data_IF_941741544050
#
_entry.id   IF_941741544050
#
_cell.length_a   1.000
_cell.length_b   1.000
_cell.length_c   1.000
_cell.angle_alpha   90.00
_cell.angle_beta   90.00
_cell.angle_gamma   90.00
#
_symmetry.space_group_name_H-M   'P 1'
#
loop_
_entity.id
_entity.type
_entity.pdbx_description
1 polymer ?
#
# COMPACT_ATOMS: atom_id res chain seq x y z
N UNK A 1 -10.46 -0.18 6.05
CA UNK A 1 -11.87 0.38 6.58
C UNK A 1 -12.65 -0.97 6.50
N UNK A 2 -13.71 -0.68 5.28
CA UNK A 2 -14.49 -1.59 5.62
C UNK A 2 -14.15 -2.93 6.04
N UNK A 3 -13.22 -3.51 5.57
CA UNK A 3 -12.44 -4.80 6.42
C UNK A 3 -12.45 -4.54 7.87
N UNK A 4 -12.57 -3.70 8.36
CA UNK A 4 -12.16 -3.50 10.00
C UNK A 4 -14.10 -3.37 10.41
N UNK A 5 -14.61 -2.57 9.64
CA UNK A 5 -16.13 -1.97 10.08
C UNK A 5 -16.55 -3.77 9.76
N UNK A 6 -16.53 -4.49 8.48
CA UNK A 6 -16.99 -5.54 8.70
C UNK A 6 -16.79 -6.47 9.84
N UNK A 7 -15.41 -6.80 10.06
CA UNK A 7 -14.46 -7.71 11.33
C UNK A 7 -15.50 -7.26 12.61
N UNK A 8 -15.69 -5.69 12.79
CA UNK A 8 -16.04 -5.41 14.46
C UNK A 8 -17.46 -5.57 14.36
N UNK A 9 -18.17 -5.44 12.96
CA UNK A 9 -19.84 -5.95 13.74
C UNK A 9 -19.93 -7.95 13.79
N UNK A 10 -18.84 -8.21 13.80
CA UNK A 10 -19.08 -9.73 13.81
C UNK A 10 -18.38 -10.35 15.62
N UNK A 11 -17.48 -9.47 16.05
CA UNK A 11 -17.28 -9.35 17.02
C UNK A 11 -18.27 -8.71 18.69
N UNK A 12 -19.09 -9.64 18.29
CA UNK A 12 -20.15 -9.10 19.72
C UNK A 12 -19.68 -9.30 20.92
N UNK A 13 -18.69 -10.15 21.23
CA UNK A 13 -17.85 -10.88 22.29
C UNK A 13 -16.54 -10.82 22.17
N UNK A 14 -15.47 -10.31 22.97
CA UNK A 14 -14.07 -11.10 22.61
C UNK A 14 -13.66 -11.96 22.22
N UNK A 15 -14.56 -12.70 22.57
CA UNK A 15 -13.98 -14.62 22.04
C UNK A 15 -13.95 -14.76 20.83
N UNK A 16 -15.12 -13.69 19.84
CA UNK A 16 -15.51 -14.37 18.62
C UNK A 16 -13.96 -13.29 17.88
N UNK A 17 -13.68 -11.87 18.45
CA UNK A 17 -12.55 -11.25 17.81
C UNK A 17 -11.23 -11.96 17.87
N UNK A 18 -10.97 -12.70 19.07
CA UNK A 18 -9.69 -13.56 19.25
C UNK A 18 -9.89 -14.37 18.04
N UNK A 19 -11.20 -15.36 17.65
CA UNK A 19 -11.14 -16.41 16.77
C UNK A 19 -10.98 -15.61 15.54
N UNK A 20 -11.30 -14.39 15.18
CA UNK A 20 -10.70 -13.57 13.70
C UNK A 20 -9.19 -13.24 13.34
N UNK A 21 -9.40 -12.45 14.46
CA UNK A 21 -7.88 -11.66 14.80
C UNK A 21 -7.00 -12.37 15.59
N UNK A 22 -6.54 -13.50 15.42
CA UNK A 22 -5.55 -14.40 15.77
C UNK A 22 -4.39 -13.83 16.13
N UNK A 23 -3.88 -12.67 16.48
CA UNK A 23 -3.12 -11.26 16.48
C UNK A 23 -2.76 -10.42 15.85
N UNK A 24 -1.88 -9.38 16.37
CA UNK A 24 -2.45 -8.04 15.29
C UNK A 24 -1.71 -8.16 14.23
N UNK A 25 -0.93 -8.78 13.62
CA UNK A 25 -0.60 -9.49 12.21
C UNK A 25 -1.30 -9.94 11.55
N UNK A 26 -2.02 -11.17 12.09
CA UNK A 26 -2.87 -12.19 11.48
C UNK A 26 -4.45 -11.93 11.57
N UNK A 27 -4.73 -10.52 10.61
CA UNK A 27 -6.09 -10.68 9.85
C UNK A 27 -6.14 -11.42 9.08
N UNK A 28 -7.67 -11.79 8.90
CA UNK A 28 -8.22 -12.70 8.05
C UNK A 28 -8.04 -12.70 6.64
N UNK A 29 -7.10 -11.60 5.98
CA UNK A 29 -7.05 -11.62 4.86
C UNK A 29 -8.39 -10.89 3.98
N UNK A 30 -7.82 -11.55 2.44
CA UNK A 30 -8.76 -11.55 1.85
C UNK A 30 -9.62 -12.30 1.49
N UNK A 31 -9.53 -13.82 2.56
CA UNK A 31 -10.70 -14.45 2.79
C UNK A 31 -11.79 -13.91 4.14
N UNK A 32 -11.13 -13.40 4.85
CA UNK A 32 -12.26 -12.77 5.86
C UNK A 32 -12.96 -11.22 5.39
N UNK A 33 -12.33 -10.62 4.23
CA UNK A 33 -13.03 -9.88 3.23
C UNK A 33 -13.97 -10.25 2.91
N UNK A 34 -14.14 -11.76 2.20
CA UNK A 34 -14.78 -12.40 1.59
C UNK A 34 -16.00 -12.45 2.24
N UNK A 35 -15.52 -13.45 3.33
CA UNK A 35 -16.40 -14.32 4.27
C UNK A 35 -17.39 -13.31 5.12
N UNK A 36 -16.83 -12.00 5.78
CA UNK A 36 -17.10 -11.16 6.99
C UNK A 36 -18.37 -9.95 5.55
N UNK A 37 -17.85 -9.95 4.69
CA UNK A 37 -18.47 -9.16 3.51
C UNK A 37 -19.88 -9.98 3.06
N UNK A 38 -19.95 -11.03 3.07
CA UNK A 38 -20.85 -11.77 2.57
C UNK A 38 -22.25 -12.16 3.60
N UNK A 39 -21.47 -12.11 4.79
CA UNK A 39 -22.64 -12.11 5.96
C UNK A 39 -23.08 -10.59 5.52
N UNK A 40 -22.48 -9.77 5.97
CA UNK A 40 -23.29 -8.53 5.94
C UNK A 40 -23.96 -8.15 4.86
N UNK A 41 -23.63 -8.91 3.43
CA UNK A 41 -24.56 -8.21 2.45
C UNK A 41 -25.84 -9.39 2.60
N UNK A 42 -25.78 -10.75 3.48
CA UNK A 42 -27.01 -11.60 3.47
C UNK A 42 -27.57 -11.47 4.66
N UNK A 43 -26.88 -10.12 5.59
CA UNK A 43 -28.21 -10.25 6.97
C UNK A 43 -28.77 -8.82 6.77
N UNK A 44 -28.13 -7.78 5.74
CA UNK A 44 -28.40 -6.73 5.26
C UNK A 44 -29.50 -6.49 4.30
N UNK A 45 -28.95 -7.53 3.55
CA UNK A 45 -29.79 -7.02 2.04
C UNK A 45 -31.13 -8.41 2.01
N UNK A 46 -30.90 -9.61 2.22
CA UNK A 46 -31.18 -11.04 2.87
C UNK A 46 -31.06 -11.78 1.46
N UNK A 47 -29.74 -11.47 0.53
CA UNK A 47 -29.32 -12.15 -0.23
C UNK A 47 -28.91 -13.28 -0.13
N UNK A 48 -28.75 -14.65 -0.65
CA UNK A 48 -27.97 -15.72 -0.28
C UNK A 48 -27.04 -15.98 0.02
N UNK A 49 -26.00 -16.20 1.14
CA UNK A 49 -24.99 -16.46 1.38
C UNK A 49 -23.66 -16.77 0.40
N UNK A 50 -24.01 -17.75 -0.18
CA UNK A 50 -23.40 -18.20 -1.34
C UNK A 50 -23.04 -17.61 -2.53
N UNK A 51 -24.15 -16.23 -3.13
CA UNK A 51 -24.21 -15.71 -4.22
C UNK A 51 -23.12 -14.36 -3.38
N UNK A 52 -23.02 -14.13 -2.14
CA UNK A 52 -22.60 -12.52 -1.61
C UNK A 52 -21.15 -13.29 -1.77
N UNK A 53 -20.90 -14.54 -1.57
CA UNK A 53 -19.24 -14.85 -1.34
C UNK A 53 -18.44 -14.62 -2.78
N UNK A 54 -19.44 -15.44 -3.74
CA UNK A 54 -18.90 -15.42 -5.30
C UNK A 54 -19.34 -13.84 -5.73
N UNK A 55 -20.09 -13.02 -5.18
CA UNK A 55 -20.01 -11.36 -5.39
C UNK A 55 -18.72 -10.78 -5.35
N UNK A 56 -18.16 -10.79 -3.86
CA UNK A 56 -16.91 -10.42 -3.46
C UNK A 56 -16.03 -11.07 -3.89
N UNK A 57 -15.52 -12.55 -3.89
CA UNK A 57 -14.64 -12.95 -4.78
C UNK A 57 -14.12 -12.20 -6.02
N UNK A 58 -15.15 -12.25 -6.83
CA UNK A 58 -15.03 -11.42 -8.27
C UNK A 58 -14.86 -9.90 -7.77
N UNK A 59 -15.59 -9.31 -7.02
CA UNK A 59 -14.81 -7.94 -6.58
C UNK A 59 -13.45 -7.58 -6.84
N UNK A 60 -12.91 -8.67 -5.47
CA UNK A 60 -11.58 -9.31 -4.94
C UNK A 60 -10.28 -9.13 -5.93
N UNK A 61 -10.55 -10.27 -7.24
CA UNK A 61 -10.56 -10.50 -8.31
C UNK A 61 -10.44 -9.60 -9.35
N UNK A 62 -11.23 -8.90 -9.80
CA UNK A 62 -11.63 -7.84 -10.03
C UNK A 62 -10.52 -6.35 -10.33
N UNK A 63 -11.02 -6.29 -8.97
CA UNK A 63 -9.89 -5.70 -8.36
C UNK A 63 -8.25 -5.67 -8.31
N UNK A 64 -7.78 -7.06 -8.38
CA UNK A 64 -6.39 -7.38 -8.56
C UNK A 64 -6.20 -7.02 -10.09
N UNK A 65 -6.93 -7.58 -11.15
CA UNK A 65 -6.66 -7.23 -12.26
C UNK A 65 -6.41 -5.73 -12.62
N UNK A 66 -7.47 -5.17 -12.10
CA UNK A 66 -7.39 -3.49 -12.54
C UNK A 66 -6.47 -2.52 -12.12
N UNK A 67 -5.58 -3.29 -10.60
CA UNK A 67 -4.59 -2.95 -10.40
C UNK A 67 -3.46 -3.20 -10.95
N UNK A 68 -3.48 -4.67 -11.11
CA UNK A 68 -2.17 -5.62 -12.24
C UNK A 68 -2.10 -4.89 -13.50
N UNK A 69 -3.45 -4.47 -14.32
CA UNK A 69 -3.04 -3.36 -15.23
C UNK A 69 -2.45 -2.13 -15.33
N UNK A 70 -2.98 -1.45 -14.11
CA UNK A 70 -1.78 -0.48 -14.08
C UNK A 70 -0.79 -0.37 -13.33
N UNK A 71 -0.52 -1.29 -12.86
CA UNK A 71 0.89 -1.48 -12.22
C UNK A 71 1.71 -2.29 -13.46
N UNK A 72 1.47 -2.87 -14.10
CA UNK A 72 2.48 -3.42 -15.06
C UNK A 72 3.07 -2.06 -16.18
N UNK A 73 1.73 -1.45 -16.54
CA UNK A 73 1.81 0.03 -16.92
C UNK A 73 2.93 1.24 -16.63
N UNK A 74 2.80 1.08 -14.56
CA UNK A 74 3.90 2.22 -14.69
C UNK A 74 4.66 1.59 -14.05
N UNK A 75 5.24 0.11 -14.23
CA UNK A 75 6.36 0.18 -13.73
C UNK A 75 7.30 -0.07 -15.29
N UNK A 76 6.59 -0.23 -16.46
CA UNK A 76 7.08 -0.14 -17.51
C UNK A 76 7.60 1.16 -17.90
N UNK A 77 6.38 2.17 -17.93
CA UNK A 77 7.06 3.11 -17.96
C UNK A 77 8.83 3.76 -16.68
N UNK A 78 8.29 2.73 -15.69
CA UNK A 78 9.91 3.47 -14.61
C UNK A 78 10.35 2.87 -15.77
N UNK A 79 10.68 1.40 -16.27
CA UNK A 79 11.61 0.82 -16.82
C UNK A 79 12.28 1.90 -18.07
N UNK A 80 11.55 2.06 -19.21
CA UNK A 80 11.65 3.20 -19.64
C UNK A 80 12.43 4.17 -19.58
N UNK A 81 11.69 4.98 -18.74
CA UNK A 81 12.78 6.29 -18.15
C UNK A 81 14.40 5.97 -17.33
N UNK A 82 14.16 4.46 -17.04
CA UNK A 82 15.67 4.09 -16.69
C UNK A 82 16.35 3.90 -18.06
N UNK A 83 15.51 3.72 -18.86
CA UNK A 83 16.18 3.33 -20.66
C UNK A 83 16.89 4.70 -21.11
N UNK A 84 15.95 5.77 -20.59
CA UNK A 84 16.23 7.32 -21.02
C UNK A 84 17.56 7.95 -20.06
N UNK A 85 17.18 7.59 -18.84
CA UNK A 85 18.49 8.25 -17.74
C UNK A 85 19.53 7.71 -18.17
N UNK A 86 19.74 6.45 -18.09
CA UNK A 86 21.27 5.73 -18.14
C UNK A 86 21.61 5.32 -20.03
N UNK A 87 20.75 6.35 -21.07
CA UNK A 87 21.08 5.80 -22.72
C UNK A 87 20.86 3.99 -22.74
N UNK A 88 20.31 3.45 -22.27
CA UNK A 88 19.81 1.95 -22.50
C UNK A 88 18.65 1.84 -23.87
N UNK A 89 19.68 1.70 -24.92
CA UNK A 89 18.67 1.69 -26.23
C UNK A 89 17.38 0.74 -25.77
N UNK A 90 17.90 -0.68 -25.67
CA UNK A 90 16.71 -2.05 -25.54
C UNK A 90 15.53 -1.71 -24.59
N UNK A 91 16.04 -0.74 -23.04
CA UNK A 91 15.01 -0.54 -22.25
C UNK A 91 13.97 0.67 -22.89
N UNK A 92 14.37 1.15 -24.09
CA UNK A 92 13.33 2.30 -24.70
C UNK A 92 12.26 1.56 -25.13
N UNK A 93 12.31 0.25 -26.00
CA UNK A 93 11.32 -0.25 -26.07
C UNK A 93 10.18 -0.86 -25.85
N UNK A 94 9.13 -0.49 -26.14
CA UNK A 94 7.99 -1.18 -25.40
C UNK A 94 7.45 -2.49 -25.11
N UNK A 95 8.15 -3.28 -25.96
CA UNK A 95 7.51 -4.63 -25.66
C UNK A 95 9.08 -5.49 -24.97
N UNK A 96 9.95 -5.09 -24.89
CA UNK A 96 11.29 -5.08 -24.06
C UNK A 96 10.45 -4.68 -22.41
N UNK A 97 10.45 -3.60 -22.22
CA UNK A 97 10.34 -2.93 -21.18
C UNK A 97 8.69 -4.14 -20.59
N UNK A 98 8.07 -4.02 -21.31
CA UNK A 98 6.57 -4.98 -20.59
C UNK A 98 6.98 -5.93 -20.67
N UNK A 99 7.83 -6.92 -21.37
CA UNK A 99 8.56 -8.19 -21.08
C UNK A 99 9.39 -8.26 -19.81
N UNK A 100 10.16 -7.15 -19.46
CA UNK A 100 11.21 -7.00 -18.29
C UNK A 100 10.13 -6.56 -16.99
N UNK A 101 9.02 -5.91 -17.34
CA UNK A 101 8.07 -5.67 -15.82
C UNK A 101 7.33 -6.76 -15.64
N UNK A 102 6.66 -7.88 -16.68
CA UNK A 102 6.10 -8.85 -16.50
C UNK A 102 7.01 -9.76 -16.03
N UNK A 103 7.90 -10.06 -16.55
CA UNK A 103 9.03 -11.05 -15.70
C UNK A 103 9.41 -10.93 -14.47
N UNK A 104 9.72 -9.76 -14.46
CA UNK A 104 10.00 -9.23 -12.81
C UNK A 104 8.77 -9.48 -11.69
N UNK A 105 7.25 -9.10 -12.39
CA UNK A 105 6.26 -9.58 -11.50
C UNK A 105 6.03 -11.12 -11.76
N UNK A 106 6.42 -12.19 -12.74
CA UNK A 106 6.03 -13.54 -12.53
C UNK A 106 7.08 -13.94 -11.44
N UNK A 107 8.98 -13.58 -11.41
CA UNK A 107 9.32 -13.77 -10.67
C UNK A 107 9.24 -13.70 -9.08
N UNK A 108 8.64 -12.71 -8.94
CA UNK A 108 8.16 -12.04 -7.31
C UNK A 108 7.06 -13.10 -7.26
N UNK A 109 5.95 -13.16 -7.65
CA UNK A 109 4.81 -13.73 -7.57
C UNK A 109 4.81 -15.61 -7.46
N UNK A 110 6.33 -16.12 -8.53
CA UNK A 110 6.20 -17.63 -8.43
C UNK A 110 7.69 -17.76 -7.48
N UNK A 111 8.55 -16.77 -7.11
CA UNK A 111 9.76 -16.76 -6.91
C UNK A 111 9.41 -16.87 -5.03
N UNK A 112 8.91 -16.07 -4.50
CA UNK A 112 8.19 -16.18 -2.88
C UNK A 112 7.12 -16.96 -2.89
N UNK A 113 7.87 -17.97 -2.48
CA UNK A 113 6.48 -19.55 -1.95
C UNK A 113 6.40 -19.73 -0.23
N UNK A 114 5.51 -19.86 0.46
CA UNK A 114 5.36 -20.87 1.33
C UNK A 114 6.00 -22.35 1.32
N UNK A 115 5.89 -22.79 0.31
CA UNK A 115 6.02 -24.28 0.12
C UNK A 115 5.01 -25.34 0.09
N UNK A 116 3.76 -24.57 0.05
CA UNK A 116 3.03 -25.59 -0.44
C UNK A 116 2.20 -25.99 -1.43
N UNK A 117 2.46 -25.12 -2.52
CA UNK A 117 2.14 -24.69 -3.79
C UNK A 117 2.28 -24.11 -4.67
N UNK A 118 3.12 -24.29 -6.10
CA UNK A 118 3.38 -23.46 -6.60
C UNK A 118 2.91 -21.94 -7.22
N UNK A 119 3.16 -20.95 -6.52
CA UNK A 119 2.11 -19.36 -6.37
C UNK A 119 1.25 -19.16 -5.50
N UNK A 120 2.06 -19.89 -4.30
CA UNK A 120 1.50 -19.36 -2.94
C UNK A 120 1.78 -17.93 -2.62
N UNK A 121 3.04 -18.30 -3.19
CA UNK A 121 3.28 -16.26 -2.62
C UNK A 121 2.38 -15.02 -2.76
N UNK A 122 1.11 -15.56 -3.18
CA UNK A 122 0.43 -14.23 -3.35
C UNK A 122 -0.06 -14.14 -1.60
N UNK A 123 -0.15 -15.38 -0.58
CA UNK A 123 -0.37 -14.79 0.67
C UNK A 123 0.63 -14.31 1.58
N UNK A 124 2.06 -14.15 0.73
CA UNK A 124 3.20 -13.88 1.32
C UNK A 124 3.08 -12.44 1.25
N UNK A 125 2.74 -12.13 0.00
CA UNK A 125 2.78 -10.51 -0.51
C UNK A 125 1.63 -9.98 0.00
N UNK A 126 0.55 -10.15 0.13
CA UNK A 126 -0.54 -9.64 0.58
C UNK A 126 -0.46 -8.37 1.87
N UNK A 127 -0.11 -9.07 2.99
CA UNK A 127 0.60 -8.23 4.03
C UNK A 127 1.45 -6.78 3.44
N UNK A 128 2.69 -7.02 2.87
CA UNK A 128 3.16 -6.46 2.02
C UNK A 128 2.57 -5.27 0.92
N UNK A 129 1.99 -5.81 0.10
CA UNK A 129 0.89 -4.76 -0.17
C UNK A 129 0.37 -3.80 0.10
N UNK A 130 -0.52 -4.23 1.89
CA UNK A 130 -1.50 -3.63 2.39
C UNK A 130 -0.57 -2.76 3.05
N UNK A 131 0.68 -3.05 3.12
CA UNK A 131 1.48 -1.71 3.89
C UNK A 131 1.76 -0.86 2.98
N UNK A 132 1.86 -1.47 1.80
CA UNK A 132 2.57 -0.48 0.56
C UNK A 132 1.69 0.75 0.31
N UNK A 133 -0.05 -0.08 0.21
CA UNK A 133 -0.85 1.14 0.15
C UNK A 133 -1.21 2.05 1.25
N UNK A 134 -1.11 2.25 2.25
CA UNK A 134 -1.16 2.54 3.14
C UNK A 134 0.02 3.54 3.15
N UNK A 135 1.05 3.38 2.90
CA UNK A 135 2.30 4.62 2.72
C UNK A 135 1.79 5.20 1.69
N UNK A 136 1.48 4.44 0.39
CA UNK A 136 1.04 5.15 -0.81
C UNK A 136 -0.08 6.54 -0.25
N UNK A 137 -0.91 6.26 0.32
CA UNK A 137 -2.01 6.69 0.85
C UNK A 137 -1.27 8.35 1.51
N UNK A 138 -0.87 7.58 2.69
CA UNK A 138 0.02 8.91 3.21
C UNK A 138 0.91 9.53 2.66
N UNK A 139 2.04 8.94 1.30
CA UNK A 139 2.17 10.37 0.57
C UNK A 139 1.42 10.59 -0.34
N UNK A 140 0.27 10.71 -0.70
CA UNK A 140 -0.91 11.74 -1.28
C UNK A 140 -0.92 13.19 -0.69
N UNK A 141 -1.41 12.15 0.95
CA UNK A 141 -1.84 13.19 1.84
C UNK A 141 -0.41 14.45 1.88
N UNK A 142 0.28 13.62 2.17
CA UNK A 142 1.93 14.57 1.82
C UNK A 142 1.56 15.65 0.77
N UNK A 143 1.55 15.25 -0.61
CA UNK A 143 1.78 16.14 -2.08
C UNK A 143 0.82 17.23 -1.32
N UNK A 144 -0.86 16.82 -0.89
CA UNK A 144 -2.15 17.87 -1.15
C UNK A 144 -1.41 18.42 0.25
N UNK A 145 -1.00 18.35 1.70
CA UNK A 145 -0.64 19.36 2.41
C UNK A 145 0.40 20.24 1.83
N UNK A 146 1.08 19.68 1.24
CA UNK A 146 2.32 20.45 0.59
C UNK A 146 1.53 21.80 -0.39
N UNK A 147 0.45 21.19 -0.87
CA UNK A 147 -0.31 22.15 -2.01
C UNK A 147 -1.02 23.07 -1.42
N UNK A 148 -1.48 22.64 -0.20
CA UNK A 148 -2.40 23.71 0.73
C UNK A 148 -1.51 24.69 1.60
N UNK A 149 -0.02 24.31 1.56
CA UNK A 149 0.64 25.15 2.59
C UNK A 149 1.23 26.17 1.39
N UNK A 150 1.36 26.10 0.10
CA UNK A 150 1.81 27.04 -1.18
C UNK A 150 0.46 27.70 -0.88
N UNK A 151 -1.05 27.46 -0.80
CA UNK A 151 -1.69 27.86 -1.33
C UNK A 151 -2.48 29.18 0.06
N UNK A 152 -1.44 28.62 0.82
CA UNK A 152 -1.74 29.76 2.31
C UNK A 152 -3.01 29.06 3.24
N UNK A 153 -3.71 27.83 2.59
CA UNK A 153 -5.09 27.46 3.05
C UNK A 153 -4.56 26.45 4.60
N UNK A 154 -5.43 26.31 5.39
CA UNK A 154 -4.85 25.07 6.36
C UNK A 154 -5.22 23.68 6.03
N UNK A 155 -3.86 23.09 7.09
CA UNK A 155 -4.07 22.03 6.46
C UNK A 155 -3.72 21.23 7.35
N UNK A 156 -4.27 21.45 8.79
CA UNK A 156 -4.56 20.50 9.77
C UNK A 156 -5.45 19.24 9.70
N UNK A 157 -6.30 19.33 8.51
CA UNK A 157 -7.27 18.53 8.35
C UNK A 157 -6.58 17.07 7.40
N UNK A 158 -5.72 17.28 7.13
CA UNK A 158 -5.23 16.89 5.99
C UNK A 158 -3.95 16.33 6.82
N UNK A 159 -3.09 17.08 7.08
CA UNK A 159 -1.70 16.48 7.77
C UNK A 159 -2.08 15.64 9.12
N UNK A 160 -3.17 15.78 10.32
CA UNK A 160 -3.46 14.41 11.35
C UNK A 160 -3.35 13.00 10.60
N UNK A 161 -4.42 12.81 9.73
CA UNK A 161 -4.92 11.73 8.73
C UNK A 161 -3.44 11.27 8.49
N UNK A 162 -2.59 12.17 7.76
CA UNK A 162 -1.19 11.76 6.48
C UNK A 162 -0.47 10.94 7.70
N UNK A 163 -0.27 11.71 9.57
CA UNK A 163 1.11 11.23 10.12
C UNK A 163 0.54 10.34 10.96
N UNK A 164 -1.06 9.86 11.39
CA UNK A 164 -1.58 8.86 11.89
C UNK A 164 -1.17 7.49 11.33
N UNK A 165 -1.44 7.62 9.51
CA UNK A 165 -1.51 6.62 8.75
C UNK A 165 0.06 6.28 8.47
N UNK A 166 1.27 7.22 8.10
CA UNK A 166 2.34 6.83 7.98
C UNK A 166 2.98 6.22 8.87
N UNK A 167 3.15 6.72 10.16
CA UNK A 167 3.45 6.17 11.08
C UNK A 167 2.65 4.50 11.62
N UNK A 168 1.51 4.11 11.46
CA UNK A 168 1.05 3.14 11.36
C UNK A 168 1.34 1.89 10.35
N UNK A 169 1.70 2.72 9.41
CA UNK A 169 2.48 1.93 8.17
C UNK A 169 4.01 1.23 8.22
N UNK A 170 4.63 2.65 8.61
CA UNK A 170 5.94 2.33 9.15
C UNK A 170 6.38 1.47 10.20
N UNK A 171 5.65 1.84 11.57
CA UNK A 171 5.38 0.68 12.49
C UNK A 171 5.47 -0.71 11.82
N UNK A 172 3.55 -1.01 11.08
CA UNK A 172 3.48 -2.47 11.24
C UNK A 172 4.93 -2.97 10.12
N UNK A 173 5.15 -2.08 9.05
CA UNK A 173 6.56 -2.42 8.17
C UNK A 173 7.46 -2.81 8.68
N UNK A 174 8.07 -2.03 9.89
CA UNK A 174 9.10 -2.08 10.53
C UNK A 174 8.70 -3.97 11.04
N UNK A 175 7.26 -4.30 12.12
CA UNK A 175 7.56 -5.39 12.58
C UNK A 175 7.46 -6.37 11.01
N UNK A 176 6.95 -6.63 10.05
CA UNK A 176 6.81 -7.16 9.31
C UNK A 176 8.42 -7.74 8.71
N UNK A 177 9.19 -6.70 8.79
CA UNK A 177 10.54 -6.85 8.23
C UNK A 177 11.50 -7.72 9.34
N UNK A 178 11.05 -7.85 10.72
CA UNK A 178 11.42 -8.41 11.65
C UNK A 178 11.26 -10.24 11.85
N UNK A 179 9.53 -10.25 11.39
CA UNK A 179 8.49 -11.63 11.12
C UNK A 179 9.43 -12.07 9.76
N UNK A 180 9.72 -11.65 8.82
CA UNK A 180 10.19 -12.03 7.62
C UNK A 180 11.36 -12.45 7.73
N UNK A 181 12.64 -11.75 8.63
CA UNK A 181 13.96 -12.02 8.68
C UNK A 181 14.04 -13.20 9.44
N UNK A 182 13.16 -13.46 10.55
CA UNK A 182 12.71 -15.09 11.55
C UNK A 182 12.67 -16.07 10.33
N UNK A 183 11.76 -15.67 9.39
CA UNK A 183 10.90 -16.70 8.60
C UNK A 183 12.17 -17.18 7.30
N UNK A 184 13.37 -16.33 7.15
CA UNK A 184 14.54 -16.59 6.25
C UNK A 184 14.09 -15.86 5.44
N UNK A 185 12.93 -15.21 5.12
CA UNK A 185 12.45 -14.87 3.70
C UNK A 185 12.84 -13.68 3.24
N UNK A 186 14.05 -14.37 2.84
CA UNK A 186 14.96 -12.44 2.26
C UNK A 186 15.00 -11.79 0.89
N UNK A 187 13.98 -12.52 0.46
CA UNK A 187 13.37 -11.81 -0.77
C UNK A 187 12.17 -10.10 -0.23
N UNK A 188 11.27 -10.63 0.68
CA UNK A 188 10.51 -10.32 1.31
C UNK A 188 11.09 -9.22 2.18
N UNK A 189 12.25 -8.89 2.81
CA UNK A 189 12.67 -8.69 4.13
C UNK A 189 13.72 -6.81 2.67
N UNK A 190 13.63 -7.82 1.45
CA UNK A 190 14.84 -6.72 1.36
C UNK A 190 14.13 -5.97 0.30
N UNK A 191 12.31 -6.34 -0.15
CA UNK A 191 11.58 -4.93 -0.81
C UNK A 191 11.31 -4.13 0.32
N UNK A 192 10.60 -5.15 1.79
CA UNK A 192 10.18 -3.79 2.87
C UNK A 192 11.00 -3.65 3.44
N UNK A 193 12.26 -3.66 3.27
CA UNK A 193 13.36 -2.30 3.40
C UNK A 193 13.79 -1.33 2.76
N UNK A 194 13.73 -1.75 1.39
CA UNK A 194 13.76 -0.89 0.46
C UNK A 194 12.21 -0.03 0.18
N UNK A 195 11.11 0.14 0.22
CA UNK A 195 10.46 0.63 0.72
C UNK A 195 10.44 1.46 1.71
N UNK A 196 10.99 1.15 3.28
CA UNK A 196 10.87 1.76 4.40
C UNK A 196 12.00 2.85 3.39
N UNK A 197 13.12 2.71 3.39
CA UNK A 197 14.76 3.98 3.10
C UNK A 197 13.58 4.34 2.56
N UNK A 198 13.03 4.41 0.91
CA UNK A 198 12.97 5.39 -0.32
C UNK A 198 11.05 5.84 0.72
N UNK A 199 10.72 5.43 1.33
CA UNK A 199 9.75 6.50 2.13
C UNK A 199 10.52 7.59 3.25
N UNK A 200 11.86 7.06 3.92
CA UNK A 200 12.27 7.90 5.41
C UNK A 200 13.07 8.97 4.06
N UNK A 201 13.15 8.49 2.50
CA UNK A 201 13.95 9.40 1.50
C UNK A 201 12.87 10.39 1.52
N UNK A 202 11.75 10.52 0.93
CA UNK A 202 10.92 11.17 0.15
C UNK A 202 10.36 11.69 1.60
N UNK A 203 10.34 11.62 2.59
CA UNK A 203 9.83 12.19 3.87
C UNK A 203 10.54 13.53 3.71
N UNK A 204 12.14 13.06 4.01
CA UNK A 204 12.72 13.67 4.13
C UNK A 204 13.22 15.09 3.06
N UNK A 205 12.85 14.93 1.93
CA UNK A 205 12.68 15.93 1.00
C UNK A 205 10.98 16.34 0.89
N UNK A 206 10.58 15.95 1.40
CA UNK A 206 9.29 16.77 1.68
C UNK A 206 9.23 17.91 2.66
N UNK A 207 10.25 17.30 3.85
CA UNK A 207 10.21 18.45 4.93
C UNK A 207 11.12 19.44 4.58
N UNK A 208 12.07 19.05 3.76
CA UNK A 208 13.00 20.52 2.53
C UNK A 208 12.28 21.09 2.63
N UNK A 209 11.11 20.95 1.45
CA UNK A 209 10.48 21.20 0.71
C UNK A 209 9.71 22.82 1.29
N UNK A 210 9.00 21.90 2.55
CA UNK A 210 8.49 22.90 3.77
C UNK A 210 8.81 23.62 4.10
N UNK A 211 9.95 23.35 4.78
CA UNK A 211 10.93 23.97 5.44
C UNK A 211 11.22 25.45 4.35
N UNK A 212 11.54 25.32 3.16
CA UNK A 212 11.79 26.12 2.46
C UNK A 212 10.82 27.18 2.25
N UNK A 213 9.58 26.70 1.48
CA UNK A 213 8.12 27.34 1.65
C UNK A 213 7.94 28.02 3.19
N UNK A 214 8.88 28.06 4.49
CA UNK A 214 8.60 28.65 5.45
C UNK A 214 9.16 29.85 5.26
N UNK A 215 10.17 29.55 5.38
CA UNK A 215 11.81 30.89 4.73
C UNK A 215 11.15 31.79 3.85
N UNK A 216 10.98 31.53 3.05
CA UNK A 216 10.65 32.37 2.13
C UNK A 216 9.37 33.23 2.04
N UNK A 217 7.71 32.78 2.74
CA UNK A 217 7.12 33.49 3.16
C UNK A 217 7.59 34.17 4.47
N UNK A 218 8.51 34.15 5.32
CA UNK A 218 8.94 34.96 5.98
C UNK A 218 9.58 35.99 6.09
N UNK A 219 10.59 36.08 5.14
CA UNK A 219 11.03 36.82 4.27
C UNK A 219 10.22 37.66 3.88
N UNK A 220 9.59 37.55 3.13
CA UNK A 220 8.40 38.59 2.30
C UNK A 220 6.88 38.89 3.16
N UNK A 221 6.94 38.41 4.16
CA UNK A 221 5.97 39.48 5.51
C UNK A 221 7.22 40.39 6.10
N UNK A 222 8.55 39.76 5.88
CA UNK A 222 9.41 41.04 6.87
C UNK A 222 9.45 42.08 5.81
N UNK A 223 9.90 42.00 4.22
CA UNK A 223 9.98 42.66 3.75
C UNK A 223 8.59 43.92 3.20
N UNK A 224 7.30 43.42 3.68
CA UNK A 224 5.74 44.35 3.40
C UNK A 224 5.71 45.07 4.59
N UNK A 225 6.36 45.15 6.03
CA UNK A 225 7.03 45.31 6.86
C UNK A 225 7.30 46.80 7.01
N UNK A 226 8.30 47.15 5.88
CA UNK A 226 9.46 48.03 6.34
C UNK A 226 9.34 48.80 5.05
#
# INVERSE_FOLDING_TARGET
>A
TIVAVTGSLYAANGAEWDAIYTGLSSGPGQTGFIEGGAQLITTGWGIPIAFSETMLAVMVVLFAGTTMDAGLRLQRYIVQEWGNIYNIAPLKNNILATLLSIAACLILAFGVTAGDYPGDGGMLIWPVFGATNQILASMTLMVISIYLIKLGRPVKNVLIPMIIILFLALWASGWYVIDHFQKESWVLVFIELAVIVTTVIIILEAWSVVSKLRSGNAEEASASDG
#
